data_IF_234712383392
#
_entry.id   IF_234712383392
#
_cell.length_a   1.000
_cell.length_b   1.000
_cell.length_c   1.000
_cell.angle_alpha   90.00
_cell.angle_beta   90.00
_cell.angle_gamma   90.00
#
_symmetry.space_group_name_H-M   'P 1'
#
loop_
_entity.id
_entity.type
_entity.pdbx_description
1 polymer ?
#
# COMPACT_ATOMS: atom_id res chain seq x y z
N UNK A 1 37.19 14.06 45.24
CA UNK A 1 36.93 12.45 44.98
C UNK A 1 34.96 12.40 44.56
N UNK A 2 34.48 13.05 45.55
CA UNK A 2 32.95 13.19 45.67
C UNK A 2 32.90 14.24 44.42
N UNK A 3 33.01 15.15 44.33
CA UNK A 3 32.85 16.45 43.57
C UNK A 3 33.08 15.96 41.81
N UNK A 4 34.13 15.17 41.32
CA UNK A 4 34.24 14.66 40.10
C UNK A 4 33.52 13.69 39.88
N UNK A 5 33.33 12.93 40.68
CA UNK A 5 32.24 12.14 39.61
C UNK A 5 30.57 12.59 39.88
N UNK A 6 30.24 13.53 41.08
CA UNK A 6 29.24 14.28 40.83
C UNK A 6 29.01 15.05 39.28
N UNK A 7 30.22 15.28 39.22
CA UNK A 7 30.61 16.59 37.51
C UNK A 7 30.41 15.37 36.22
N UNK A 8 31.26 14.35 36.60
CA UNK A 8 30.94 13.34 35.35
C UNK A 8 29.38 12.60 35.50
N UNK A 9 29.11 12.17 36.05
CA UNK A 9 27.68 11.69 35.97
C UNK A 9 27.18 12.67 35.49
N UNK A 10 27.04 14.32 35.91
CA UNK A 10 26.17 15.61 35.82
C UNK A 10 26.34 15.46 33.90
N UNK A 11 27.40 15.49 33.54
CA UNK A 11 27.70 15.61 32.14
C UNK A 11 27.62 14.57 31.21
N UNK A 12 27.16 13.18 31.75
CA UNK A 12 26.54 11.99 31.23
C UNK A 12 25.15 12.24 31.12
N UNK A 13 24.18 12.68 32.17
CA UNK A 13 22.64 12.63 32.61
C UNK A 13 22.65 13.61 31.22
N UNK A 14 23.43 15.14 31.04
CA UNK A 14 23.46 16.00 30.07
C UNK A 14 23.67 15.44 29.15
N UNK A 15 24.75 14.78 28.87
CA UNK A 15 24.68 13.68 27.51
C UNK A 15 23.83 12.89 26.83
N UNK A 16 23.06 12.28 27.53
CA UNK A 16 21.53 11.78 27.48
C UNK A 16 20.79 12.16 27.33
N UNK A 17 20.11 13.53 27.77
CA UNK A 17 19.45 14.63 27.56
C UNK A 17 19.29 14.91 25.77
N UNK A 18 21.04 15.13 25.68
CA UNK A 18 21.14 15.88 24.46
C UNK A 18 20.44 14.46 23.89
N UNK A 19 20.75 13.01 23.63
CA UNK A 19 20.65 11.88 22.81
C UNK A 19 18.60 11.79 22.70
N UNK A 20 18.46 11.80 23.63
CA UNK A 20 16.79 11.70 23.63
C UNK A 20 16.39 12.57 22.72
N UNK A 21 16.77 13.59 22.61
CA UNK A 21 16.31 14.78 21.19
C UNK A 21 17.29 15.03 20.33
N UNK A 22 17.54 13.84 20.15
CA UNK A 22 18.81 14.45 19.18
C UNK A 22 18.19 14.49 17.50
N UNK A 23 16.59 14.03 17.38
CA UNK A 23 16.08 14.23 16.34
C UNK A 23 16.31 15.53 16.02
N UNK A 24 15.64 16.77 17.06
CA UNK A 24 15.99 18.11 16.75
C UNK A 24 17.13 18.82 16.68
N UNK A 25 18.17 18.42 17.35
CA UNK A 25 19.46 18.71 17.48
C UNK A 25 20.44 18.50 16.51
N UNK A 26 20.30 16.97 15.88
CA UNK A 26 21.30 16.66 15.14
C UNK A 26 20.49 15.75 13.90
N UNK A 27 19.91 16.81 13.06
CA UNK A 27 19.04 16.56 11.63
C UNK A 27 20.02 15.89 10.51
N UNK A 28 19.38 14.62 10.16
CA UNK A 28 19.57 13.44 9.38
C UNK A 28 21.15 14.16 8.04
N UNK A 29 21.63 15.06 8.21
CA UNK A 29 22.73 15.41 7.31
C UNK A 29 24.03 15.20 7.92
N UNK A 30 25.00 15.12 6.94
CA UNK A 30 26.39 14.48 7.24
C UNK A 30 26.89 15.60 8.29
N UNK A 31 26.84 16.77 8.84
CA UNK A 31 27.90 17.58 9.15
C UNK A 31 26.86 18.02 10.63
N UNK A 32 25.67 17.48 10.87
CA UNK A 32 25.06 17.20 12.20
C UNK A 32 25.46 15.82 12.49
N UNK A 33 25.40 14.70 12.13
CA UNK A 33 25.75 12.87 12.37
C UNK A 33 27.15 13.36 12.80
N UNK A 34 27.69 14.00 12.14
CA UNK A 34 29.06 13.96 12.92
C UNK A 34 29.42 14.66 13.96
N UNK A 35 28.66 15.63 14.54
CA UNK A 35 28.67 16.06 15.98
C UNK A 35 27.75 15.25 16.47
N UNK A 36 26.84 14.81 16.31
CA UNK A 36 26.08 13.41 17.32
C UNK A 36 27.03 12.45 17.83
N UNK A 37 27.72 12.13 16.09
CA UNK A 37 29.26 10.73 16.72
C UNK A 37 29.73 11.45 17.53
N UNK A 38 30.54 12.47 17.40
CA UNK A 38 31.25 13.14 18.27
C UNK A 38 30.69 13.26 19.97
N UNK A 39 29.55 13.42 20.28
CA UNK A 39 28.80 13.56 21.20
C UNK A 39 28.92 11.85 22.06
N UNK A 40 28.21 11.02 21.42
CA UNK A 40 28.42 9.55 21.73
C UNK A 40 30.04 8.93 21.84
N UNK A 41 30.53 9.34 21.21
CA UNK A 41 31.96 9.21 21.58
C UNK A 41 32.80 9.68 22.48
N UNK A 42 32.11 10.91 22.92
CA UNK A 42 32.67 11.69 24.20
C UNK A 42 31.93 10.45 25.59
N UNK A 43 30.86 11.05 25.31
CA UNK A 43 30.29 9.61 26.49
C UNK A 43 30.99 8.57 26.57
N UNK A 44 31.36 7.49 25.63
CA UNK A 44 32.54 6.58 25.50
C UNK A 44 33.34 6.23 26.17
N UNK A 45 34.18 7.71 25.94
CA UNK A 45 35.55 8.18 26.33
C UNK A 45 35.46 7.83 27.98
N UNK A 46 33.92 9.30 28.77
CA UNK A 46 33.88 9.27 29.84
C UNK A 46 34.21 7.97 30.64
N UNK A 47 33.24 6.94 30.30
CA UNK A 47 32.72 5.80 30.51
C UNK A 47 34.10 4.92 30.98
N UNK A 48 35.12 5.23 29.86
CA UNK A 48 36.41 4.29 29.77
C UNK A 48 37.13 4.90 30.83
N UNK A 49 36.91 5.97 31.76
CA UNK A 49 38.32 7.05 32.21
C UNK A 49 37.81 5.41 33.77
N UNK A 50 38.93 5.63 34.55
CA UNK A 50 39.41 5.01 35.47
C UNK A 50 38.83 5.75 36.77
N UNK A 51 38.44 7.23 36.89
CA UNK A 51 37.77 8.17 37.66
C UNK A 51 36.34 7.61 37.39
N UNK A 52 35.65 7.60 36.65
CA UNK A 52 34.06 6.94 36.29
C UNK A 52 34.49 5.36 36.55
N UNK A 53 34.82 4.37 36.10
CA UNK A 53 34.75 3.14 36.79
C UNK A 53 34.71 2.61 38.40
N UNK A 54 35.73 3.55 39.00
CA UNK A 54 35.49 3.81 40.34
C UNK A 54 34.70 4.62 41.15
N UNK A 55 34.20 5.33 40.53
CA UNK A 55 32.77 5.88 41.44
C UNK A 55 31.47 5.54 41.15
N UNK A 56 31.15 4.74 39.98
CA UNK A 56 29.99 4.48 39.29
C UNK A 56 30.00 2.98 39.84
N UNK A 57 28.16 2.66 39.98
CA UNK A 57 27.81 1.52 40.53
C UNK A 57 28.38 0.29 38.95
N UNK A 58 28.37 -0.57 39.86
CA UNK A 58 29.29 -1.77 38.99
C UNK A 58 28.04 -2.81 37.85
N UNK A 59 26.94 -1.92 37.84
CA UNK A 59 25.69 -1.94 36.94
C UNK A 59 25.29 -1.37 35.82
N UNK A 60 26.14 -0.08 35.86
CA UNK A 60 25.86 0.74 35.30
C UNK A 60 26.57 0.29 33.63
N UNK A 61 25.36 0.19 32.47
CA UNK A 61 25.93 -0.18 31.45
C UNK A 61 25.47 0.92 30.24
N UNK A 62 26.42 1.97 29.45
CA UNK A 62 26.29 3.01 28.66
C UNK A 62 24.94 2.36 27.14
N UNK A 63 25.37 1.43 26.97
CA UNK A 63 24.91 0.80 25.43
C UNK A 63 22.98 0.66 26.15
N UNK A 64 23.07 0.71 27.41
CA UNK A 64 21.59 0.28 28.15
C UNK A 64 21.03 1.94 28.31
N UNK A 65 21.74 2.55 28.77
CA UNK A 65 21.25 4.37 29.31
C UNK A 65 20.96 4.87 27.71
N UNK A 66 21.84 4.74 26.54
CA UNK A 66 21.34 5.30 25.67
C UNK A 66 20.29 4.60 24.89
N UNK A 67 19.91 3.59 25.08
CA UNK A 67 18.77 2.49 24.29
C UNK A 67 17.67 3.70 25.41
N UNK A 68 17.60 3.65 26.79
CA UNK A 68 16.73 3.84 27.37
C UNK A 68 16.35 5.74 26.63
N UNK A 69 17.65 6.60 26.56
CA UNK A 69 17.59 7.82 26.39
C UNK A 69 16.56 8.11 24.79
N UNK A 70 17.17 6.78 23.79
CA UNK A 70 16.30 6.93 23.01
C UNK A 70 15.14 6.77 22.67
N UNK A 71 14.32 5.63 23.96
CA UNK A 71 13.25 4.99 23.57
C UNK A 71 12.28 6.23 24.38
N UNK A 72 13.01 6.71 25.07
CA UNK A 72 12.13 8.16 25.98
C UNK A 72 12.11 9.51 25.18
N UNK A 73 13.07 9.68 24.70
CA UNK A 73 13.25 10.72 23.05
C UNK A 73 12.14 10.18 22.15
N UNK A 74 12.19 9.24 22.02
CA UNK A 74 10.99 8.68 20.76
C UNK A 74 9.42 8.98 21.04
N UNK A 75 8.74 8.08 22.35
CA UNK A 75 7.92 8.35 23.14
C UNK A 75 7.71 9.76 23.05
N UNK A 76 8.70 10.88 24.13
CA UNK A 76 8.15 12.02 23.59
C UNK A 76 8.01 12.84 22.46
N UNK A 77 8.61 12.65 21.15
CA UNK A 77 8.41 13.12 20.29
C UNK A 77 6.99 12.59 18.97
N UNK A 78 7.14 11.15 19.53
CA UNK A 78 5.62 10.68 18.90
C UNK A 78 4.46 11.28 19.80
N UNK A 79 4.48 11.70 20.70
CA UNK A 79 3.46 12.28 21.77
C UNK A 79 3.02 13.56 21.10
N UNK A 80 4.20 14.67 21.03
CA UNK A 80 4.38 15.45 20.59
C UNK A 80 3.84 15.78 18.72
N UNK A 81 4.36 14.87 18.30
CA UNK A 81 3.57 14.83 16.81
C UNK A 81 2.17 14.21 16.58
N UNK A 82 1.64 13.55 17.53
CA UNK A 82 0.12 13.33 17.59
C UNK A 82 -0.53 14.69 18.49
N UNK A 83 0.26 15.29 19.33
CA UNK A 83 -0.23 16.59 19.50
C UNK A 83 -0.77 17.64 18.65
N UNK A 84 0.25 17.98 17.38
CA UNK A 84 -0.08 18.57 16.27
C UNK A 84 -0.76 18.11 15.88
N UNK A 85 -0.77 17.21 15.32
CA UNK A 85 -1.84 16.72 14.39
C UNK A 85 -3.36 16.19 14.78
N UNK A 86 -3.63 17.08 16.18
CA UNK A 86 -4.64 16.62 16.79
C UNK A 86 -5.66 17.48 15.93
N UNK A 87 -6.94 16.81 15.93
CA UNK A 87 -7.83 17.43 14.87
C UNK A 87 -8.46 18.28 15.46
N UNK A 88 -9.12 19.66 14.88
CA UNK A 88 -10.01 20.94 15.42
C UNK A 88 -11.21 20.46 15.78
N UNK A 89 -12.03 19.42 15.23
CA UNK A 89 -13.13 19.08 14.96
C UNK A 89 -13.41 17.12 15.53
N UNK A 90 -14.54 17.20 16.13
CA UNK A 90 -14.89 15.59 16.47
C UNK A 90 -15.35 14.86 14.72
N UNK A 91 -14.85 15.67 13.52
CA UNK A 91 -15.11 14.63 12.49
C UNK A 91 -14.29 13.53 12.04
N UNK A 92 -15.09 12.53 11.89
CA UNK A 92 -14.27 11.11 11.58
C UNK A 92 -13.65 11.24 10.34
N UNK A 93 -13.76 11.73 9.23
CA UNK A 93 -12.77 12.14 8.11
C UNK A 93 -11.47 12.96 8.54
N UNK A 94 -11.35 14.06 9.86
CA UNK A 94 -10.48 14.83 10.01
C UNK A 94 -9.53 14.09 11.01
N UNK A 95 -10.62 13.09 11.92
CA UNK A 95 -9.83 12.20 12.68
C UNK A 95 -8.76 11.17 11.74
N UNK A 96 -9.09 11.02 10.90
CA UNK A 96 -8.46 10.03 10.00
C UNK A 96 -7.55 10.23 9.46
N UNK A 97 -7.74 11.67 8.78
CA UNK A 97 -7.06 12.31 8.41
C UNK A 97 -5.63 12.74 9.34
N UNK A 98 -5.87 13.28 10.42
CA UNK A 98 -4.80 13.56 11.29
C UNK A 98 -3.79 12.31 11.92
N UNK A 99 -4.37 11.06 11.69
CA UNK A 99 -3.67 10.22 11.74
C UNK A 99 -2.47 9.38 10.34
N UNK A 100 -3.09 9.77 9.24
CA UNK A 100 -2.57 9.72 8.46
C UNK A 100 -1.23 10.28 8.49
N UNK A 101 -1.50 11.51 8.60
CA UNK A 101 -0.35 12.47 8.78
C UNK A 101 0.47 11.96 9.68
N UNK A 102 0.16 11.48 11.43
CA UNK A 102 1.41 11.49 11.88
C UNK A 102 1.91 9.80 11.59
N UNK A 103 1.40 9.08 10.72
CA UNK A 103 1.46 7.90 9.94
C UNK A 103 3.41 8.57 8.85
N UNK A 104 3.08 9.16 8.34
CA UNK A 104 3.36 9.73 7.46
C UNK A 104 4.73 10.53 8.09
N UNK A 105 4.85 10.87 9.04
CA UNK A 105 6.01 11.36 9.44
C UNK A 105 6.57 10.82 10.44
N UNK A 106 6.13 9.60 10.97
CA UNK A 106 6.56 8.16 11.58
C UNK A 106 7.62 7.34 10.48
N UNK A 107 7.53 7.73 9.57
CA UNK A 107 7.42 6.65 8.08
C UNK A 107 8.26 6.87 7.69
N UNK A 108 8.84 8.73 7.71
CA UNK A 108 9.88 9.23 7.54
C UNK A 108 10.72 9.38 8.32
N UNK A 109 10.35 9.22 10.08
CA UNK A 109 11.56 9.25 11.00
C UNK A 109 12.07 7.80 11.11
N UNK A 110 11.40 6.70 10.46
CA UNK A 110 12.08 4.96 11.14
C UNK A 110 12.85 5.32 9.56
N UNK A 111 12.85 5.81 8.57
CA UNK A 111 13.53 6.16 7.13
C UNK A 111 14.79 6.58 7.61
N UNK A 112 14.75 7.81 7.98
CA UNK A 112 16.06 7.95 8.91
C UNK A 112 16.68 7.72 9.49
N UNK A 113 15.98 6.98 10.71
CA UNK A 113 16.62 6.36 11.35
C UNK A 113 17.68 4.74 10.90
N UNK A 114 16.80 3.88 9.92
CA UNK A 114 17.17 3.24 9.20
C UNK A 114 18.69 3.72 8.30
N UNK A 115 18.68 4.72 7.47
CA UNK A 115 19.31 5.16 6.79
C UNK A 115 20.72 6.03 7.07
N UNK A 116 20.36 6.90 8.17
CA UNK A 116 21.29 8.00 8.70
C UNK A 116 21.81 7.77 9.99
N UNK A 117 21.15 7.75 10.76
CA UNK A 117 20.90 7.61 12.19
C UNK A 117 21.63 6.34 12.68
N UNK A 118 21.17 5.24 12.53
CA UNK A 118 21.42 3.99 12.62
C UNK A 118 23.01 4.20 12.62
N UNK A 119 23.56 4.58 11.19
CA UNK A 119 24.98 4.35 11.42
C UNK A 119 26.23 4.89 12.14
N UNK A 120 25.27 5.56 12.83
CA UNK A 120 26.11 6.96 13.83
C UNK A 120 25.89 6.18 14.35
N UNK A 121 25.52 5.86 15.42
CA UNK A 121 24.76 5.42 16.93
C UNK A 121 25.60 4.00 16.96
N UNK A 122 25.44 2.86 15.85
CA UNK A 122 26.14 1.30 15.61
C UNK A 122 27.78 1.78 15.58
N UNK A 123 28.26 2.54 14.72
CA UNK A 123 29.93 3.23 14.82
C UNK A 123 30.57 3.78 15.83
N UNK A 124 29.36 4.62 16.77
CA UNK A 124 30.14 5.59 17.86
C UNK A 124 30.15 4.75 19.22
N UNK A 125 28.99 4.05 19.58
CA UNK A 125 28.36 3.38 20.61
C UNK A 125 27.62 1.80 20.65
N UNK A 126 27.72 0.98 19.69
CA UNK A 126 27.31 -0.31 19.22
C UNK A 126 25.74 -0.51 19.57
N UNK A 127 25.08 0.90 19.38
CA UNK A 127 23.51 0.63 19.55
C UNK A 127 22.89 0.54 18.17
N UNK A 128 21.87 -0.23 18.14
CA UNK A 128 20.89 -0.44 17.04
C UNK A 128 19.71 0.46 16.90
N UNK A 129 19.92 1.84 17.24
CA UNK A 129 18.85 2.48 17.09
C UNK A 129 17.75 2.17 16.09
N UNK A 130 17.72 1.56 15.07
CA UNK A 130 16.71 1.53 14.23
C UNK A 130 15.57 0.35 15.11
N UNK A 131 16.25 -0.77 15.41
CA UNK A 131 15.98 -1.31 16.54
C UNK A 131 14.91 -1.29 17.72
N UNK A 132 15.41 0.19 17.97
CA UNK A 132 14.92 0.57 19.44
C UNK A 132 13.67 1.41 18.82
N UNK A 133 14.27 2.38 18.08
CA UNK A 133 12.78 3.16 17.58
C UNK A 133 11.85 2.82 16.50
N UNK A 134 11.76 1.46 15.98
CA UNK A 134 11.03 1.47 15.57
C UNK A 134 9.95 -0.03 16.33
N UNK A 135 10.44 -0.47 16.83
CA UNK A 135 9.67 -1.25 17.85
C UNK A 135 8.81 -0.43 18.96
N UNK A 136 9.21 0.91 19.09
CA UNK A 136 8.77 1.66 19.94
C UNK A 136 7.55 2.08 19.32
N UNK A 137 7.54 2.64 17.83
CA UNK A 137 6.55 3.19 16.71
C UNK A 137 5.57 2.28 16.58
N UNK A 138 6.11 0.80 16.53
CA UNK A 138 5.03 -0.16 16.08
C UNK A 138 4.07 -0.30 17.30
N UNK A 139 4.25 -0.12 18.58
CA UNK A 139 3.78 -0.54 19.62
C UNK A 139 2.66 0.89 19.68
N UNK A 140 3.20 2.28 19.40
CA UNK A 140 2.65 3.86 19.57
C UNK A 140 1.53 3.89 18.59
N UNK A 141 2.12 3.15 17.39
CA UNK A 141 1.33 2.92 16.05
C UNK A 141 0.09 2.29 16.42
N UNK A 142 0.33 0.84 16.98
CA UNK A 142 -0.78 0.10 17.02
C UNK A 142 -2.13 0.78 18.21
N UNK A 143 -1.30 0.98 19.21
CA UNK A 143 -2.56 1.76 19.93
C UNK A 143 -3.26 2.82 19.40
N UNK A 144 -2.35 3.43 18.67
CA UNK A 144 -3.46 5.02 18.00
C UNK A 144 -4.22 4.62 16.72
N UNK A 145 -3.71 3.55 16.37
CA UNK A 145 -4.72 3.00 15.04
C UNK A 145 -5.93 2.32 15.98
N UNK A 146 -5.46 1.19 16.98
CA UNK A 146 -6.79 0.55 17.94
C UNK A 146 -7.76 2.10 18.30
N UNK A 147 -7.22 2.81 19.24
CA UNK A 147 -8.19 3.76 19.14
C UNK A 147 -9.14 4.46 18.31
N UNK A 148 -8.23 4.71 17.22
CA UNK A 148 -8.86 5.39 15.91
C UNK A 148 -10.36 4.67 14.86
N UNK A 149 -9.72 3.41 15.28
CA UNK A 149 -10.47 2.17 14.74
C UNK A 149 -11.84 2.03 15.80
N UNK A 150 -11.41 1.96 16.64
CA UNK A 150 -12.96 2.03 17.67
C UNK A 150 -13.67 3.15 17.50
N UNK A 151 -13.22 4.50 17.17
CA UNK A 151 -14.13 5.63 17.26
C UNK A 151 -14.84 5.51 16.00
N UNK A 152 -14.66 4.79 14.81
CA UNK A 152 -15.17 4.80 13.77
C UNK A 152 -16.11 3.68 13.65
N UNK A 153 -15.65 2.27 14.62
CA UNK A 153 -16.50 0.86 14.57
C UNK A 153 -18.04 1.47 13.95
N UNK A 154 -18.48 0.36 12.95
CA UNK A 154 -20.17 0.67 12.44
C UNK A 154 -20.14 1.89 11.85
N UNK A 155 -19.35 3.01 11.54
CA UNK A 155 -19.77 3.96 10.97
C UNK A 155 -19.07 4.36 9.76
N UNK A 156 -18.83 2.86 9.18
CA UNK A 156 -17.85 3.23 7.98
C UNK A 156 -18.50 3.49 6.37
N UNK A 157 -18.05 4.08 5.56
CA UNK A 157 -18.84 4.50 4.60
C UNK A 157 -17.74 5.65 3.44
N UNK A 158 -18.08 5.41 2.13
CA UNK A 158 -17.50 5.63 1.21
C UNK A 158 -15.69 6.63 1.21
N UNK A 159 -16.58 7.66 2.17
CA UNK A 159 -15.63 8.92 2.57
C UNK A 159 -14.50 8.11 3.23
N UNK A 160 -14.72 7.99 4.21
CA UNK A 160 -13.98 7.45 4.95
C UNK A 160 -13.17 5.91 5.25
N UNK A 161 -13.70 5.52 3.91
CA UNK A 161 -12.58 4.32 3.53
C UNK A 161 -12.09 4.75 2.71
N UNK A 162 -12.23 5.82 2.02
CA UNK A 162 -10.83 6.66 1.18
C UNK A 162 -10.02 7.05 1.59
N UNK A 163 -10.40 7.53 3.00
CA UNK A 163 -9.42 8.40 3.95
C UNK A 163 -8.50 7.28 4.61
N UNK A 164 -8.83 5.67 4.60
CA UNK A 164 -8.22 5.35 5.44
C UNK A 164 -7.13 4.11 4.50
N UNK A 165 -7.51 4.32 3.19
CA UNK A 165 -6.78 3.71 1.93
C UNK A 165 -4.96 4.37 2.23
N UNK A 166 -5.03 5.87 2.28
CA UNK A 166 -2.94 6.09 2.31
C UNK A 166 -2.80 5.31 3.91
N UNK A 167 -3.54 5.43 4.81
CA UNK A 167 -3.14 4.86 6.35
C UNK A 167 -2.75 3.51 6.24
N UNK A 168 -3.37 2.53 5.23
CA UNK A 168 -3.34 1.21 5.26
C UNK A 168 -1.92 1.02 4.64
N UNK A 169 -1.65 1.77 3.41
CA UNK A 169 -0.41 1.67 2.35
C UNK A 169 0.74 2.28 3.21
N UNK A 170 1.27 3.25 4.67
CA UNK A 170 1.93 3.36 4.82
C UNK A 170 2.06 2.78 6.41
N UNK A 171 0.85 2.37 6.76
CA UNK A 171 1.46 1.02 7.52
C UNK A 171 2.29 -0.29 7.04
N UNK A 172 1.42 -0.62 5.65
CA UNK A 172 2.45 -1.78 4.80
C UNK A 172 4.00 -1.54 4.96
N UNK A 173 3.60 0.10 4.50
CA UNK A 173 5.57 0.29 3.56
C UNK A 173 6.32 0.22 5.28
N UNK A 174 5.82 0.69 6.52
CA UNK A 174 6.28 0.61 8.00
C UNK A 174 7.15 -0.56 8.35
N UNK A 175 5.50 -1.93 8.17
CA UNK A 175 6.14 -3.59 7.87
C UNK A 175 6.87 -3.93 7.26
N UNK A 176 7.08 -3.53 6.07
CA UNK A 176 8.51 -3.83 4.78
C UNK A 176 9.50 -3.52 6.01
N UNK A 177 10.10 -2.61 6.64
CA UNK A 177 11.25 -2.23 7.37
C UNK A 177 11.71 -2.77 8.61
N UNK A 178 10.16 -3.81 8.57
CA UNK A 178 10.46 -5.08 9.55
C UNK A 178 11.66 -6.05 9.00
N UNK A 179 11.92 -6.21 7.95
CA UNK A 179 12.77 -6.67 7.06
C UNK A 179 14.55 -6.55 8.30
N UNK A 180 14.47 -4.70 8.50
CA UNK A 180 16.06 -4.66 8.82
C UNK A 180 16.21 -4.92 10.01
N UNK A 181 15.17 -5.03 10.88
CA UNK A 181 15.51 -5.54 12.43
C UNK A 181 16.45 -6.68 12.87
N UNK A 182 17.31 -6.46 13.68
CA UNK A 182 18.78 -7.52 13.66
C UNK A 182 17.82 -8.75 14.49
N UNK A 183 16.83 -7.95 15.56
CA UNK A 183 15.93 -9.42 16.86
C UNK A 183 14.45 -9.06 16.34
N UNK A 184 14.00 -9.95 15.81
CA UNK A 184 12.82 -9.93 15.40
C UNK A 184 12.04 -10.23 16.69
N UNK A 185 11.54 -9.40 17.29
CA UNK A 185 10.53 -9.82 18.32
C UNK A 185 8.98 -10.23 17.98
N UNK A 186 8.24 -10.08 19.15
CA UNK A 186 6.71 -9.66 18.67
C UNK A 186 6.89 -8.38 18.51
N UNK A 187 5.62 -8.37 17.57
CA UNK A 187 5.24 -6.90 16.82
C UNK A 187 3.38 -6.68 16.67
N UNK A 188 3.34 -5.84 17.53
CA UNK A 188 2.15 -5.16 17.71
C UNK A 188 1.41 -5.02 16.11
N UNK A 189 2.09 -4.56 15.19
CA UNK A 189 1.51 -4.01 14.13
C UNK A 189 0.88 -5.78 12.99
N UNK A 190 1.47 -7.07 13.65
CA UNK A 190 1.61 -7.68 12.55
C UNK A 190 0.89 -8.00 11.83
N UNK A 191 -0.82 -8.26 12.95
CA UNK A 191 -1.73 -8.71 12.17
C UNK A 191 -2.75 -7.00 11.78
N UNK A 192 -2.50 -5.81 11.61
CA UNK A 192 -3.13 -4.35 11.55
C UNK A 192 -4.22 -4.76 10.20
N UNK A 193 -3.93 -5.12 9.28
CA UNK A 193 -4.57 -5.81 8.35
C UNK A 193 -6.55 -5.72 8.50
N UNK A 194 -6.60 -6.99 9.74
CA UNK A 194 -7.92 -6.99 10.49
C UNK A 194 -8.44 -6.28 10.62
N UNK A 195 -7.70 -4.54 10.92
CA UNK A 195 -8.74 -3.11 11.25
C UNK A 195 -9.19 -2.69 10.30
N UNK A 196 -8.63 -2.90 8.90
CA UNK A 196 -9.77 -2.51 7.67
C UNK A 196 -10.40 -3.20 7.20
N UNK A 197 -11.00 -4.54 7.67
CA UNK A 197 -11.45 -5.50 6.79
C UNK A 197 -13.18 -4.50 6.34
N UNK A 198 -13.94 -3.78 7.71
CA UNK A 198 -14.58 -3.06 7.19
C UNK A 198 -14.71 -2.40 6.22
N UNK A 199 -13.97 -1.74 5.66
CA UNK A 199 -13.08 -0.58 4.14
C UNK A 199 -12.59 -1.39 3.22
N UNK A 200 -12.60 -2.81 2.90
CA UNK A 200 -12.63 -3.49 2.43
C UNK A 200 -13.67 -3.52 1.21
N UNK A 201 -14.78 -3.89 1.48
CA UNK A 201 -15.79 -3.76 0.47
C UNK A 201 -15.79 -2.33 -0.37
N UNK A 202 -15.80 -1.44 0.20
CA UNK A 202 -15.58 0.22 -0.31
C UNK A 202 -14.74 0.53 -0.81
N UNK A 203 -13.55 0.05 -0.95
CA UNK A 203 -12.33 -0.18 -1.85
C UNK A 203 -12.76 -0.59 -2.81
N UNK A 204 -12.88 -2.16 -3.07
CA UNK A 204 -13.44 -2.71 -4.14
C UNK A 204 -14.44 -1.74 -4.77
N UNK A 205 -15.63 -1.59 -4.39
CA UNK A 205 -16.85 -1.02 -4.95
C UNK A 205 -16.35 0.51 -5.58
N UNK A 206 -15.21 1.36 -4.82
CA UNK A 206 -15.11 2.30 -6.05
C UNK A 206 -14.17 2.08 -6.92
N UNK A 207 -13.28 0.89 -6.34
CA UNK A 207 -12.25 0.69 -8.04
C UNK A 207 -12.87 0.20 -9.12
N UNK A 208 -14.39 -0.34 -8.88
CA UNK A 208 -15.49 -1.28 -9.78
C UNK A 208 -15.80 -0.12 -10.34
N UNK A 209 -16.88 0.84 -9.57
CA UNK A 209 -17.83 1.81 -10.11
C UNK A 209 -16.84 2.87 -10.70
N UNK A 210 -16.36 3.33 -10.24
CA UNK A 210 -15.06 4.06 -11.12
C UNK A 210 -14.77 3.97 -12.56
N UNK A 211 -14.04 2.20 -12.40
CA UNK A 211 -14.14 2.01 -13.78
C UNK A 211 -15.38 1.82 -14.97
N UNK A 212 -16.16 1.62 -14.38
CA UNK A 212 -17.66 1.17 -14.98
C UNK A 212 -17.91 2.92 -16.02
N UNK A 213 -17.95 3.58 -14.53
CA UNK A 213 -18.54 5.07 -14.85
C UNK A 213 -17.53 5.53 -16.17
N UNK A 214 -16.05 4.76 -16.33
CA UNK A 214 -14.82 5.26 -17.19
C UNK A 214 -15.59 4.80 -18.42
N UNK A 215 -15.89 3.48 -18.21
CA UNK A 215 -15.80 2.00 -19.58
C UNK A 215 -17.29 3.45 -20.20
N UNK A 216 -17.85 3.53 -19.76
CA UNK A 216 -19.63 3.90 -20.14
C UNK A 216 -19.06 5.49 -20.95
N UNK A 217 -18.30 6.09 -20.38
CA UNK A 217 -17.88 7.61 -21.21
C UNK A 217 -16.92 7.07 -22.40
N UNK A 218 -15.88 5.89 -22.37
CA UNK A 218 -15.10 5.91 -23.19
C UNK A 218 -15.70 5.36 -24.25
N UNK A 219 -16.92 4.21 -24.44
CA UNK A 219 -18.19 3.90 -25.57
C UNK A 219 -18.50 4.66 -25.60
N UNK A 220 -19.21 5.49 -25.01
CA UNK A 220 -20.25 6.84 -25.37
C UNK A 220 -19.39 7.83 -26.62
N UNK A 221 -18.57 8.16 -26.70
CA UNK A 221 -17.11 8.98 -27.34
C UNK A 221 -17.14 8.00 -28.50
N UNK A 222 -16.56 6.74 -28.35
CA UNK A 222 -15.95 5.79 -29.73
C UNK A 222 -17.00 6.12 -31.06
N UNK A 223 -16.17 6.31 -32.06
CA UNK A 223 -16.85 6.13 -33.26
C UNK A 223 -16.60 4.95 -34.04
N UNK A 224 -15.73 3.46 -33.31
CA UNK A 224 -16.04 2.47 -34.27
C UNK A 224 -15.05 2.50 -35.62
N UNK A 225 -13.91 3.91 -34.96
CA UNK A 225 -13.37 3.35 -35.98
C UNK A 225 -11.85 3.12 -35.95
N UNK A 226 -11.12 1.90 -36.93
CA UNK A 226 -9.79 1.81 -36.49
C UNK A 226 -8.62 2.78 -36.40
N UNK A 227 -7.79 2.45 -34.99
CA UNK A 227 -7.00 3.74 -34.82
C UNK A 227 -6.00 3.62 -35.88
N UNK A 228 -5.73 4.65 -36.53
CA UNK A 228 -4.19 5.08 -37.21
C UNK A 228 -3.43 5.67 -36.93
N UNK A 229 -3.14 4.83 -35.88
CA UNK A 229 -1.57 4.83 -35.53
C UNK A 229 -0.17 4.27 -35.72
N UNK A 230 0.38 4.59 -36.63
CA UNK A 230 2.13 3.85 -37.06
C UNK A 230 1.70 3.35 -38.41
N UNK A 231 2.84 2.64 -38.79
CA UNK A 231 3.34 1.92 -39.53
C UNK A 231 2.71 0.52 -39.87
N UNK A 232 2.12 -0.07 -38.43
CA UNK A 232 0.96 -1.19 -38.22
C UNK A 232 -0.29 -0.72 -37.94
N UNK A 233 -1.41 -0.97 -38.77
CA UNK A 233 -2.79 -0.82 -38.71
C UNK A 233 -3.01 -1.34 -37.25
N UNK A 234 -3.54 -0.41 -36.32
CA UNK A 234 -4.41 -1.27 -35.44
C UNK A 234 -5.79 -1.85 -35.46
N UNK A 235 -6.70 -2.40 -35.81
CA UNK A 235 -7.73 -2.73 -36.13
C UNK A 235 -8.98 -2.63 -34.99
N UNK A 236 -8.75 -2.26 -33.92
CA UNK A 236 -9.29 -1.83 -33.01
C UNK A 236 -9.50 -0.60 -32.79
N UNK A 237 -10.88 -0.32 -31.87
CA UNK A 237 -11.34 1.15 -31.65
C UNK A 237 -10.17 2.00 -30.35
N UNK A 238 -10.64 3.26 -30.28
CA UNK A 238 -9.92 3.70 -29.11
C UNK A 238 -10.60 3.27 -28.00
N UNK A 239 -11.98 2.80 -27.78
CA UNK A 239 -12.41 2.43 -26.64
C UNK A 239 -11.80 1.14 -26.29
N UNK A 240 -11.17 0.26 -26.53
CA UNK A 240 -10.61 -1.29 -26.65
C UNK A 240 -9.63 -1.01 -26.44
N UNK A 241 -8.72 -0.48 -26.27
CA UNK A 241 -7.11 0.37 -25.86
C UNK A 241 -7.57 0.94 -24.53
N UNK A 242 -8.61 1.77 -24.54
CA UNK A 242 -8.86 2.42 -22.80
C UNK A 242 -9.50 1.53 -21.93
N UNK A 243 -9.97 0.75 -22.68
CA UNK A 243 -10.43 -0.74 -21.84
C UNK A 243 -8.94 -1.59 -20.66
N UNK A 244 -8.26 -1.45 -21.32
CA UNK A 244 -6.69 -2.44 -20.72
C UNK A 244 -6.38 -1.99 -19.62
N UNK A 245 -6.61 0.31 -19.49
CA UNK A 245 -6.04 0.83 -18.96
C UNK A 245 -7.00 1.13 -17.70
N UNK A 246 -7.96 0.59 -18.03
CA UNK A 246 -9.15 1.11 -17.12
C UNK A 246 -9.33 -0.31 -16.22
N UNK A 247 -8.76 -1.37 -16.70
CA UNK A 247 -8.80 -2.23 -15.75
C UNK A 247 -7.82 -2.50 -14.86
N UNK A 248 -6.49 -1.47 -15.09
CA UNK A 248 -5.06 -1.32 -14.59
C UNK A 248 -5.57 -1.05 -12.99
N UNK A 249 -6.18 -0.25 -12.75
CA UNK A 249 -6.29 0.45 -11.49
C UNK A 249 -6.68 -0.90 -10.32
N UNK A 250 -7.89 -1.52 -10.86
CA UNK A 250 -8.32 -2.87 -10.30
C UNK A 250 -7.02 -3.79 -9.76
N UNK A 251 -6.52 -4.01 -11.02
CA UNK A 251 -5.01 -5.03 -10.79
C UNK A 251 -4.16 -4.26 -9.35
N UNK A 252 -4.16 -3.01 -9.78
CA UNK A 252 -3.22 -2.82 -8.58
C UNK A 252 -3.74 -2.69 -7.56
N UNK A 253 -5.24 -2.20 -7.32
CA UNK A 253 -5.74 -2.50 -6.08
C UNK A 253 -5.46 -3.83 -5.11
N UNK A 254 -5.68 -5.05 -6.17
CA UNK A 254 -5.14 -6.47 -5.47
C UNK A 254 -3.78 -6.46 -5.13
N UNK A 255 -2.70 -5.93 -5.78
CA UNK A 255 -1.23 -5.82 -5.79
C UNK A 255 -1.22 -4.68 -4.09
N UNK A 256 -1.35 -3.85 -4.49
CA UNK A 256 -1.61 -2.97 -2.82
C UNK A 256 -1.76 -3.27 -1.80
N UNK A 257 -3.26 -4.39 -1.60
CA UNK A 257 -3.97 -4.68 -0.94
C UNK A 257 -3.34 -6.03 -0.57
N UNK A 258 -2.17 -6.96 -1.48
CA UNK A 258 -1.43 -8.06 -0.85
C UNK A 258 -1.79 -8.45 0.56
N UNK A 259 -3.01 -9.39 0.39
CA UNK A 259 -4.13 -9.26 1.84
C UNK A 259 -3.45 -10.48 2.37
N UNK A 260 -3.15 -10.67 3.97
CA UNK A 260 -2.21 -11.83 4.22
C UNK A 260 -3.27 -12.83 4.66
N UNK A 261 -4.03 -12.95 5.12
CA UNK A 261 -4.99 -13.98 5.56
C UNK A 261 -5.56 -14.65 3.83
N UNK A 262 -5.00 -16.14 3.94
CA UNK A 262 -5.13 -16.63 2.61
C UNK A 262 -6.67 -17.17 2.56
N UNK A 263 -7.23 -17.37 3.19
CA UNK A 263 -8.77 -17.46 2.71
C UNK A 263 -9.62 -16.44 2.57
N UNK A 264 -9.71 -15.48 3.22
CA UNK A 264 -10.10 -13.97 2.53
C UNK A 264 -9.24 -13.14 1.05
N UNK A 265 -8.02 -13.52 1.48
CA UNK A 265 -7.19 -13.36 -0.27
C UNK A 265 -7.43 -14.14 -0.92
N UNK A 266 -8.27 -15.27 -1.20
CA UNK A 266 -8.45 -16.03 -2.62
C UNK A 266 -10.22 -15.33 -2.32
N UNK A 267 -11.13 -15.03 -1.51
CA UNK A 267 -12.11 -14.57 -1.83
C UNK A 267 -12.61 -13.34 -2.35
N UNK A 268 -10.92 -12.72 -1.61
CA UNK A 268 -10.85 -11.33 -2.79
C UNK A 268 -10.00 -11.32 -4.34
N UNK A 269 -9.72 -12.40 -4.52
CA UNK A 269 -9.49 -12.29 -5.98
C UNK A 269 -10.50 -12.85 -6.77
N UNK A 270 -11.61 -13.90 -6.09
CA UNK A 270 -12.79 -14.47 -6.72
C UNK A 270 -13.54 -12.75 -7.23
N UNK A 271 -13.77 -11.91 -6.17
CA UNK A 271 -14.38 -11.06 -6.15
C UNK A 271 -13.91 -10.17 -7.19
N UNK A 272 -12.29 -9.60 -7.34
CA UNK A 272 -11.49 -9.21 -8.40
C UNK A 272 -11.84 -9.27 -9.40
N UNK A 273 -11.88 -10.77 -10.08
CA UNK A 273 -11.76 -11.85 -11.51
C UNK A 273 -13.21 -11.67 -11.68
N UNK A 274 -14.75 -11.88 -10.42
CA UNK A 274 -15.97 -11.67 -11.41
C UNK A 274 -16.56 -10.05 -11.92
N UNK A 275 -15.16 -8.73 -10.70
CA UNK A 275 -15.62 -7.17 -11.19
C UNK A 275 -15.25 -7.05 -12.28
N UNK A 276 -13.74 -7.80 -12.94
CA UNK A 276 -13.05 -7.36 -14.00
C UNK A 276 -13.88 -8.18 -15.09
N UNK A 277 -14.45 -9.64 -14.78
CA UNK A 277 -15.35 -10.04 -15.96
C UNK A 277 -16.50 -9.55 -16.21
N UNK A 278 -17.19 -8.92 -14.91
CA UNK A 278 -18.37 -8.20 -15.13
C UNK A 278 -17.96 -6.68 -15.90
N UNK A 279 -16.92 -5.91 -15.92
CA UNK A 279 -16.65 -4.81 -16.86
C UNK A 279 -16.42 -5.45 -18.25
N UNK A 280 -15.92 -6.16 -18.22
CA UNK A 280 -15.68 -7.11 -19.74
C UNK A 280 -17.13 -7.04 -20.34
N UNK A 281 -17.77 -7.93 -19.69
CA UNK A 281 -19.14 -8.38 -20.11
C UNK A 281 -20.07 -6.81 -20.73
N UNK A 282 -20.19 -6.09 -19.42
CA UNK A 282 -20.47 -4.72 -19.70
C UNK A 282 -20.11 -4.08 -21.18
N UNK A 283 -19.06 -3.58 -21.28
CA UNK A 283 -18.58 -3.21 -22.28
C UNK A 283 -19.22 -3.84 -24.16
N UNK A 284 -18.99 -5.70 -23.77
CA UNK A 284 -19.80 -5.99 -24.73
C UNK A 284 -21.54 -5.30 -25.35
N UNK A 285 -21.84 -5.45 -23.93
CA UNK A 285 -23.35 -4.63 -24.38
C UNK A 285 -22.92 -2.98 -25.11
N UNK A 286 -22.46 -2.37 -24.17
CA UNK A 286 -22.91 -0.73 -24.28
C UNK A 286 -21.77 -0.79 -25.86
N UNK A 287 -21.06 -1.67 -26.51
CA UNK A 287 -20.58 -1.76 -27.87
C UNK A 287 -21.63 -2.00 -29.01
N UNK A 288 -22.74 -3.23 -28.09
CA UNK A 288 -23.78 -3.14 -29.41
C UNK A 288 -24.99 -2.40 -29.56
N UNK A 289 -24.78 -1.51 -28.46
CA UNK A 289 -25.86 -0.21 -28.27
C UNK A 289 -25.22 0.73 -29.44
N UNK A 290 -24.05 0.90 -29.05
CA UNK A 290 -23.38 1.75 -29.91
C UNK A 290 -22.92 1.47 -31.41
N UNK A 291 -23.13 0.37 -31.82
CA UNK A 291 -22.87 0.04 -33.16
C UNK A 291 -24.50 0.49 -33.18
N UNK A 292 -25.57 -0.19 -32.60
CA UNK A 292 -26.83 -0.22 -33.14
C UNK A 292 -26.98 1.28 -33.70
N UNK A 293 -26.83 2.63 -32.39
CA UNK A 293 -26.95 3.99 -32.97
C UNK A 293 -26.33 4.45 -34.29
N UNK A 294 -24.89 4.22 -34.30
CA UNK A 294 -24.37 4.75 -35.51
C UNK A 294 -24.48 3.67 -36.90
N UNK A 295 -25.08 3.10 -36.82
CA UNK A 295 -25.34 2.34 -38.41
C UNK A 295 -26.94 2.80 -38.57
N UNK A 296 -27.61 3.33 -37.83
CA UNK A 296 -29.24 3.36 -37.75
C UNK A 296 -29.21 4.80 -39.00
N UNK A 297 -28.31 5.41 -39.42
CA UNK A 297 -28.04 6.22 -39.80
C UNK A 297 -27.09 6.37 -40.97
N UNK A 298 -26.38 5.63 -40.97
CA UNK A 298 -25.30 4.95 -41.95
C UNK A 298 -25.40 4.06 -43.40
N UNK A 299 -24.31 4.40 -43.89
CA UNK A 299 -24.25 3.69 -45.08
C UNK A 299 -23.90 1.99 -44.92
N UNK A 300 -23.99 1.32 -46.04
CA UNK A 300 -24.00 -0.10 -45.83
C UNK A 300 -22.63 -0.76 -45.65
N UNK A 301 -21.74 -0.23 -46.37
CA UNK A 301 -19.59 0.31 -46.42
C UNK A 301 -19.33 0.24 -44.84
N UNK A 302 -20.09 1.70 -44.14
CA UNK A 302 -19.38 2.10 -42.70
C UNK A 302 -20.32 0.85 -41.78
N UNK A 303 -21.75 0.50 -41.80
CA UNK A 303 -21.82 -0.63 -40.95
C UNK A 303 -20.86 -1.83 -41.11
N UNK A 304 -20.95 -2.28 -42.12
CA UNK A 304 -20.00 -3.41 -42.30
C UNK A 304 -18.66 -3.14 -41.88
N UNK A 305 -18.08 -1.96 -42.12
CA UNK A 305 -16.74 -1.54 -41.28
C UNK A 305 -16.53 -1.33 -39.70
N UNK A 306 -18.03 -0.52 -39.21
CA UNK A 306 -17.87 -0.80 -38.15
C UNK A 306 -18.14 -2.25 -37.06
N UNK A 307 -19.03 -3.05 -37.48
CA UNK A 307 -18.59 -4.64 -37.02
C UNK A 307 -17.48 -5.14 -37.44
N UNK A 308 -16.98 -4.68 -38.44
CA UNK A 308 -15.43 -5.38 -38.26
C UNK A 308 -14.53 -5.27 -36.98
N UNK A 309 -14.25 -3.58 -36.85
CA UNK A 309 -13.99 -2.94 -35.55
C UNK A 309 -14.15 -3.85 -34.64
N UNK A 310 -15.64 -3.96 -34.53
CA UNK A 310 -16.21 -4.25 -33.09
C UNK A 310 -15.82 -5.60 -32.81
N UNK A 311 -15.94 -6.97 -33.95
CA UNK A 311 -15.32 -7.59 -34.08
C UNK A 311 -13.60 -7.96 -34.01
N UNK A 312 -13.02 -6.97 -34.06
CA UNK A 312 -11.60 -6.86 -33.60
C UNK A 312 -11.71 -6.58 -31.99
N UNK A 313 -12.58 -5.91 -31.71
CA UNK A 313 -12.14 -5.13 -30.24
C UNK A 313 -12.72 -6.28 -29.02
N UNK A 314 -13.59 -7.46 -29.33
CA UNK A 314 -13.99 -8.18 -28.89
C UNK A 314 -12.72 -9.65 -28.38
N UNK A 315 -12.18 -9.89 -29.70
CA UNK A 315 -11.06 -10.42 -29.64
C UNK A 315 -9.57 -9.87 -29.11
N UNK A 316 -9.69 -8.48 -29.05
CA UNK A 316 -8.75 -7.71 -28.27
C UNK A 316 -8.52 -8.27 -26.90
N UNK A 317 -10.37 -7.84 -26.25
CA UNK A 317 -10.58 -8.35 -24.78
C UNK A 317 -10.20 -10.01 -24.53
N UNK A 318 -10.41 -10.61 -24.83
CA UNK A 318 -10.70 -11.89 -25.31
C UNK A 318 -9.13 -12.17 -24.97
N UNK A 319 -7.90 -11.40 -25.33
CA UNK A 319 -6.82 -11.76 -24.78
C UNK A 319 -6.28 -11.16 -23.84
N UNK A 320 -7.33 -9.45 -23.57
CA UNK A 320 -6.92 -9.67 -21.72
C UNK A 320 -7.70 -10.52 -20.88
N UNK A 321 -8.72 -11.00 -20.82
CA UNK A 321 -9.02 -11.96 -20.39
C UNK A 321 -7.72 -13.25 -20.12
N UNK A 322 -7.05 -13.21 -21.46
CA UNK A 322 -6.40 -14.81 -21.62
C UNK A 322 -5.04 -14.69 -20.43
N UNK A 323 -4.94 -13.07 -20.65
CA UNK A 323 -3.36 -12.51 -19.29
C UNK A 323 -3.59 -12.33 -18.14
N UNK A 324 -5.14 -12.03 -17.80
CA UNK A 324 -5.65 -12.17 -16.40
C UNK A 324 -4.79 -12.60 -15.05
N UNK A 325 -4.88 -13.83 -15.51
CA UNK A 325 -4.24 -14.72 -14.03
C UNK A 325 -2.66 -14.56 -14.18
N UNK A 326 -2.24 -14.19 -15.41
CA UNK A 326 -0.80 -13.68 -15.10
C UNK A 326 -0.69 -12.48 -14.36
N UNK A 327 -1.45 -11.26 -15.19
CA UNK A 327 -1.52 -9.89 -13.82
C UNK A 327 -2.12 -10.25 -12.48
N UNK A 328 -2.63 -11.05 -12.13
CA UNK A 328 -3.36 -10.93 -10.67
C UNK A 328 -2.49 -12.11 -10.06
N UNK A 329 -1.24 -12.55 -10.71
CA UNK A 329 -0.55 -13.59 -9.78
C UNK A 329 -1.31 -14.31 -9.07
N UNK A 330 -1.90 -15.10 -10.20
CA UNK A 330 -2.66 -16.55 -9.56
C UNK A 330 -1.82 -17.50 -9.39
N UNK A 331 -0.71 -17.85 -9.51
CA UNK A 331 0.23 -18.95 -9.02
C UNK A 331 0.86 -18.47 -8.04
N UNK A 332 1.09 -17.05 -7.61
CA UNK A 332 1.59 -16.76 -6.07
C UNK A 332 0.60 -16.83 -5.28
N UNK A 333 -0.65 -16.58 -5.79
CA UNK A 333 -1.91 -17.10 -4.82
C UNK A 333 -2.10 -18.28 -4.29
N UNK A 334 -1.94 -19.44 -5.49
CA UNK A 334 -2.33 -20.82 -5.20
C UNK A 334 -0.96 -21.23 -4.28
N UNK A 335 0.27 -21.08 -4.13
CA UNK A 335 1.27 -21.22 -3.22
C UNK A 335 1.25 -21.01 -1.72
N UNK A 336 0.53 -19.52 -1.90
CA UNK A 336 0.18 -19.31 -0.51
C UNK A 336 -1.24 -19.76 0.01
N UNK A 337 -2.92 -20.37 -0.86
CA UNK A 337 -3.30 -20.83 -0.31
C UNK A 337 -3.84 -22.18 -0.08
N UNK A 338 -2.58 -23.20 -0.82
CA UNK A 338 -2.42 -24.76 -0.84
C UNK A 338 -2.87 -25.19 0.38
N UNK A 339 -2.61 -24.84 1.42
CA UNK A 339 -3.07 -25.24 3.02
C UNK A 339 -4.45 -25.68 3.47
N UNK A 340 -5.25 -24.71 2.66
CA UNK A 340 -6.28 -24.05 3.32
C UNK A 340 -7.65 -24.15 2.21
N UNK A 341 -7.61 -23.73 0.76
CA UNK A 341 -7.82 -24.27 -0.48
C UNK A 341 -7.63 -24.84 -1.05
N UNK A 342 -8.18 -25.80 -1.32
CA UNK A 342 -8.23 -27.23 -2.15
C UNK A 342 -8.11 -26.97 -3.72
N UNK A 343 -6.99 -27.64 -4.25
CA UNK A 343 -6.70 -27.43 -5.48
C UNK A 343 -7.95 -27.34 -6.37
N UNK A 344 -8.83 -28.21 -6.22
CA UNK A 344 -9.86 -28.59 -6.87
C UNK A 344 -11.24 -27.26 -7.01
N UNK A 345 -10.99 -26.60 -5.57
CA UNK A 345 -11.99 -25.23 -5.53
C UNK A 345 -10.98 -23.90 -6.10
N UNK A 346 -10.02 -23.68 -6.10
CA UNK A 346 -9.08 -22.90 -7.49
C UNK A 346 -9.36 -23.32 -8.35
N UNK A 347 -8.56 -24.54 -8.90
CA UNK A 347 -9.08 -24.75 -10.59
C UNK A 347 -9.99 -24.47 -11.09
N UNK A 348 -11.08 -25.14 -9.91
CA UNK A 348 -12.58 -24.45 -10.47
C UNK A 348 -12.72 -23.16 -10.85
N UNK A 349 -13.10 -22.68 -9.47
CA UNK A 349 -13.53 -21.25 -9.32
C UNK A 349 -12.88 -20.26 -10.27
N UNK A 350 -11.75 -19.63 -10.46
CA UNK A 350 -11.50 -18.98 -10.97
C UNK A 350 -11.12 -18.89 -12.44
N UNK A 351 -10.82 -20.17 -12.83
CA UNK A 351 -11.01 -20.25 -14.11
C UNK A 351 -12.72 -20.26 -14.95
N UNK A 352 -13.38 -20.86 -13.97
CA UNK A 352 -14.71 -20.91 -14.25
C UNK A 352 -15.32 -19.69 -14.70
N UNK A 353 -15.15 -18.66 -14.02
CA UNK A 353 -15.55 -17.11 -13.96
C UNK A 353 -14.98 -16.64 -15.41
N UNK A 354 -13.50 -16.88 -15.73
CA UNK A 354 -13.14 -16.05 -16.61
C UNK A 354 -13.56 -17.03 -18.22
N UNK A 355 -13.97 -18.26 -18.11
CA UNK A 355 -14.59 -19.32 -19.36
C UNK A 355 -15.95 -18.62 -19.46
N UNK A 356 -16.80 -18.59 -18.35
CA UNK A 356 -18.05 -18.01 -18.54
C UNK A 356 -17.73 -16.52 -19.45
N UNK A 357 -16.89 -15.39 -18.93
CA UNK A 357 -16.20 -14.15 -19.43
C UNK A 357 -16.38 -14.29 -21.32
N UNK A 358 -15.37 -15.69 -20.97
CA UNK A 358 -14.94 -15.73 -22.54
C UNK A 358 -15.58 -16.25 -23.46
N UNK A 359 -16.89 -17.52 -22.60
CA UNK A 359 -17.71 -17.83 -23.51
C UNK A 359 -18.82 -16.68 -24.34
N UNK A 360 -19.26 -15.49 -23.43
CA UNK A 360 -20.17 -14.57 -23.73
C UNK A 360 -19.49 -13.75 -24.92
N UNK A 361 -18.04 -13.45 -25.08
CA UNK A 361 -17.11 -12.79 -25.76
C UNK A 361 -17.25 -13.69 -27.27
N UNK A 362 -16.87 -15.28 -27.06
CA UNK A 362 -17.20 -15.79 -27.95
C UNK A 362 -18.56 -16.07 -28.67
N UNK A 363 -19.34 -16.29 -28.14
CA UNK A 363 -21.10 -15.86 -28.75
C UNK A 363 -21.05 -14.38 -29.31
N UNK A 364 -20.76 -13.46 -28.92
CA UNK A 364 -21.20 -12.14 -29.21
C UNK A 364 -19.95 -12.00 -30.68
N UNK A 365 -19.04 -12.42 -30.99
CA UNK A 365 -18.16 -12.12 -31.94
C UNK A 365 -18.86 -13.36 -32.94
N UNK A 366 -19.30 -14.40 -32.90
CA UNK A 366 -20.25 -15.15 -33.72
C UNK A 366 -21.13 -14.31 -34.38
N UNK A 367 -22.37 -13.76 -33.31
CA UNK A 367 -23.47 -12.80 -33.85
C UNK A 367 -22.73 -12.11 -34.82
N UNK A 368 -21.94 -10.59 -34.59
CA UNK A 368 -21.05 -9.87 -34.79
C UNK A 368 -20.62 -10.39 -36.95
N UNK A 369 -20.05 -12.16 -36.65
CA UNK A 369 -19.72 -12.48 -38.03
C UNK A 369 -20.93 -13.21 -38.52
N UNK A 370 -22.10 -13.68 -38.36
CA UNK A 370 -22.95 -13.90 -38.62
C UNK A 370 -23.97 -13.13 -39.56
N UNK A 371 -24.29 -12.01 -38.49
CA UNK A 371 -24.59 -10.39 -39.19
C UNK A 371 -23.32 -9.79 -40.53
N UNK A 372 -22.55 -10.14 -40.70
CA UNK A 372 -21.46 -9.73 -41.19
C UNK A 372 -21.80 -10.65 -42.59
N UNK A 373 -22.25 -12.21 -42.58
CA UNK A 373 -21.89 -13.09 -43.50
C UNK A 373 -23.34 -12.94 -44.23
N UNK A 374 -24.80 -12.07 -43.88
CA UNK A 374 -25.86 -12.21 -44.45
C UNK A 374 -26.18 -11.04 -45.41
N UNK A 375 -25.05 -9.47 -44.98
CA UNK A 375 -24.77 -8.58 -45.61
C UNK A 375 -24.18 -8.91 -47.41
#
# INVERSE_FOLDING_TARGET
KQELGDSLHGFLKYGLCLVSKYRDIFPPDPQHTAKLHTLLRILVQICKTQAFQKLNPAEFELHDEVSDAILTGTEEWFNIQKGLNQPMTKDLSEIVSALSRLIAEVQEDIKHNKDAWNRVFVSAVQVDVFTVVYKAFDYLLAKAMRDTLSLIEGQMEQTLANNLFPVYLSLQSIQQDKAFLQKRGVLELTNFQEGFREALPYWLNHAFSTTQDRLERAVQVDQLQPLQSGSVPVKHSSSAVDLVALIQPICQLWEKLSWPDPEEAFMLMVKITEDVCKIVVNYCNLLKERVRELSENSDHGRAINMLCVVVNDLEHLRSVLTRLPMQLNWAGLRDRTQNVIGENQFHNTLPAQLQQAKSVLAREIRSALDTLGKQ
#
